data_IF_203431702184
#
_entry.id   IF_203431702184
#
_cell.length_a   1.000
_cell.length_b   1.000
_cell.length_c   1.000
_cell.angle_alpha   90.00
_cell.angle_beta   90.00
_cell.angle_gamma   90.00
#
_symmetry.space_group_name_H-M   'P 1'
#
loop_
_entity.id
_entity.type
_entity.pdbx_description
1 polymer ?
#
# COMPACT_ATOMS: atom_id res chain seq x y z
N UNK A 1 -25.20 -1.85 -5.67
CA UNK A 1 -24.91 -2.11 -4.01
C UNK A 1 -24.41 -3.20 -3.46
N UNK A 2 -23.16 -3.15 -2.87
CA UNK A 2 -22.52 -3.68 -2.89
C UNK A 2 -21.24 -4.21 -3.73
N UNK A 3 -20.40 -3.14 -3.65
CA UNK A 3 -18.63 -3.27 -3.11
C UNK A 3 -17.75 -4.95 -3.22
N UNK A 4 -16.80 -4.28 -4.32
CA UNK A 4 -15.62 -5.26 -4.27
C UNK A 4 -14.63 -4.17 -4.65
N UNK A 5 -14.29 -3.76 -3.69
CA UNK A 5 -12.56 -3.93 -3.23
C UNK A 5 -12.14 -5.15 -3.62
N UNK A 6 -11.53 -5.28 -4.76
CA UNK A 6 -10.88 -6.53 -5.86
C UNK A 6 -9.89 -7.34 -4.73
N UNK A 7 -10.55 -7.84 -3.45
CA UNK A 7 -9.64 -8.44 -2.77
C UNK A 7 -9.67 -10.05 -3.65
N UNK A 8 -8.51 -10.30 -4.69
CA UNK A 8 -8.47 -11.35 -5.35
C UNK A 8 -8.46 -12.84 -5.01
N UNK A 9 -8.49 -13.74 -5.04
CA UNK A 9 -8.10 -15.03 -4.77
C UNK A 9 -6.85 -15.69 -4.73
N UNK A 10 -5.62 -15.01 -5.91
CA UNK A 10 -4.15 -15.04 -6.19
C UNK A 10 -3.49 -14.18 -6.78
N UNK A 11 -3.33 -13.04 -5.83
CA UNK A 11 -2.38 -12.25 -6.45
C UNK A 11 -1.29 -12.69 -5.91
N UNK A 12 -0.61 -12.26 -7.17
CA UNK A 12 1.11 -12.24 -7.46
C UNK A 12 2.02 -11.51 -6.43
N UNK A 13 1.07 -10.28 -5.68
CA UNK A 13 1.93 -9.51 -4.97
C UNK A 13 0.58 -9.22 -3.90
N UNK A 14 0.91 -9.53 -2.71
CA UNK A 14 0.01 -9.21 -1.35
C UNK A 14 0.58 -8.11 -0.45
N UNK A 15 0.61 -7.00 0.10
CA UNK A 15 1.23 -6.11 0.82
C UNK A 15 -0.37 -6.31 1.98
N UNK A 16 0.72 -6.56 3.22
CA UNK A 16 -0.73 -6.20 4.34
C UNK A 16 0.20 -5.25 5.69
N UNK A 17 -0.79 -4.35 6.20
CA UNK A 17 0.09 -3.68 7.12
C UNK A 17 0.82 -2.70 7.00
N UNK A 18 1.47 -2.54 5.67
CA UNK A 18 2.52 -2.07 5.52
C UNK A 18 2.81 -0.35 6.55
N UNK A 19 4.29 -0.27 7.20
CA UNK A 19 4.74 1.22 8.09
C UNK A 19 5.70 0.91 7.72
N UNK A 20 6.13 2.17 7.28
CA UNK A 20 7.73 2.60 6.64
C UNK A 20 8.14 4.03 7.53
N UNK A 21 8.73 3.76 8.55
CA UNK A 21 9.27 5.32 9.47
C UNK A 21 10.39 5.20 8.74
N UNK A 22 10.88 6.74 8.97
CA UNK A 22 11.95 7.15 8.84
C UNK A 22 12.41 7.86 10.04
N UNK A 23 13.94 7.40 10.06
CA UNK A 23 14.39 8.06 11.33
C UNK A 23 15.42 9.17 10.84
N UNK A 24 15.25 10.33 11.11
CA UNK A 24 16.06 11.49 11.41
C UNK A 24 16.43 12.40 12.57
N UNK A 25 17.31 13.09 12.10
CA UNK A 25 18.10 14.15 13.07
C UNK A 25 16.68 14.65 14.04
N UNK A 26 15.58 14.76 13.23
CA UNK A 26 15.02 15.65 14.35
C UNK A 26 13.53 14.88 14.47
N UNK A 27 13.84 13.45 14.93
CA UNK A 27 12.69 12.36 14.87
C UNK A 27 12.60 11.45 14.12
N UNK A 28 11.10 10.86 14.46
CA UNK A 28 10.68 9.86 13.80
C UNK A 28 9.89 10.37 12.79
N UNK A 29 9.67 10.08 11.37
CA UNK A 29 8.79 9.86 10.73
C UNK A 29 8.09 9.04 9.75
N UNK A 30 6.55 8.87 10.09
CA UNK A 30 5.84 7.95 9.33
C UNK A 30 5.45 7.73 8.00
N UNK A 31 6.33 7.51 7.48
CA UNK A 31 5.94 7.75 6.02
C UNK A 31 4.22 7.00 5.27
N UNK A 32 4.81 5.82 5.79
CA UNK A 32 3.31 4.86 4.80
C UNK A 32 2.77 4.09 6.34
N UNK A 33 1.77 4.23 6.76
CA UNK A 33 0.89 4.06 7.90
C UNK A 33 0.05 2.74 7.46
N UNK A 34 0.08 1.59 7.80
CA UNK A 34 -0.71 0.52 8.15
C UNK A 34 -1.61 0.18 6.31
N UNK A 35 -0.43 0.48 5.27
CA UNK A 35 -1.46 0.27 4.01
C UNK A 35 -1.24 -1.39 3.72
N UNK A 36 -2.63 -1.29 2.59
CA UNK A 36 -2.61 -2.93 2.33
C UNK A 36 -3.12 -2.96 1.17
N UNK A 37 -2.61 -3.78 -0.02
CA UNK A 37 -3.25 -3.70 -0.83
C UNK A 37 -2.83 -5.13 -2.14
N UNK A 38 -3.46 -5.69 -3.15
CA UNK A 38 -3.14 -6.76 -3.38
C UNK A 38 -2.70 -6.01 -4.99
N UNK A 39 -1.96 -6.99 -6.08
CA UNK A 39 -1.71 -6.68 -7.40
C UNK A 39 -1.75 -8.17 -8.34
N UNK A 40 -2.41 -8.47 -8.87
CA UNK A 40 -2.88 -9.30 -9.38
C UNK A 40 -1.92 -9.62 -10.73
N UNK A 41 -1.63 -11.42 -10.94
CA UNK A 41 -1.08 -11.18 -12.37
C UNK A 41 -1.38 -10.65 -13.56
N UNK A 42 -0.88 -9.80 -14.14
CA UNK A 42 -1.20 -9.11 -15.61
C UNK A 42 -1.80 -7.81 -15.17
N UNK A 43 -1.96 -6.96 -13.72
CA UNK A 43 -2.40 -6.28 -13.23
C UNK A 43 -1.46 -4.82 -13.51
N UNK A 44 -2.24 -3.86 -13.92
CA UNK A 44 -1.51 -2.36 -14.17
C UNK A 44 -2.22 -1.51 -13.04
N UNK A 45 -1.27 -1.31 -11.86
CA UNK A 45 -1.12 -0.90 -10.66
C UNK A 45 -0.67 0.18 -10.89
N UNK A 46 -1.36 1.66 -10.28
CA UNK A 46 -1.24 2.85 -10.25
C UNK A 46 -0.96 3.47 -8.75
N UNK A 47 0.32 3.86 -7.89
CA UNK A 47 0.18 4.17 -7.05
C UNK A 47 0.65 6.08 -7.32
N UNK A 48 0.07 7.18 -6.90
CA UNK A 48 0.46 8.24 -6.80
C UNK A 48 -0.39 8.70 -5.51
N UNK A 49 0.48 9.67 -5.41
CA UNK A 49 0.91 10.87 -4.18
C UNK A 49 1.20 12.37 -4.56
N UNK A 50 1.13 13.41 -4.04
CA UNK A 50 1.49 14.34 -3.72
C UNK A 50 2.95 14.37 -2.92
N UNK A 51 3.51 15.39 -3.54
CA UNK A 51 5.00 15.64 -2.54
C UNK A 51 4.61 16.08 -1.56
N UNK A 52 5.18 15.79 -0.08
CA UNK A 52 4.89 16.12 0.93
C UNK A 52 5.83 17.32 1.03
#
# INVERSE_FOLDING_TARGET
MASEHAFHNDPLLRVRDLCVDYITDDGHFRAVKLVSFDICRGEVFGLTGESS
#
